data_IF_277110452452
#
_entry.id   IF_277110452452
#
_cell.length_a   1.000
_cell.length_b   1.000
_cell.length_c   1.000
_cell.angle_alpha   90.00
_cell.angle_beta   90.00
_cell.angle_gamma   90.00
#
_symmetry.space_group_name_H-M   'P 1'
#
loop_
_entity.id
_entity.type
_entity.pdbx_description
1 polymer ?
#
# COMPACT_ATOMS: atom_id res chain seq x y z
N UNK A 1 24.63 34.08 -32.54
CA UNK A 1 24.33 32.59 -32.59
C UNK A 1 24.86 32.03 -31.56
N UNK A 2 26.15 32.29 -31.23
CA UNK A 2 26.32 31.29 -29.48
C UNK A 2 25.54 31.40 -28.73
N UNK A 3 25.10 32.66 -28.26
CA UNK A 3 24.05 32.21 -26.87
C UNK A 3 22.81 31.77 -26.96
N UNK A 4 22.34 31.89 -28.03
CA UNK A 4 21.31 31.28 -28.58
C UNK A 4 21.24 29.19 -28.80
N UNK A 5 22.47 29.08 -28.88
CA UNK A 5 22.93 27.58 -29.40
C UNK A 5 22.99 27.20 -27.52
N UNK A 6 23.95 28.15 -26.90
CA UNK A 6 23.89 27.88 -25.51
C UNK A 6 22.82 27.85 -23.89
N UNK A 7 21.97 28.89 -24.99
CA UNK A 7 20.42 28.61 -24.15
C UNK A 7 19.90 27.10 -24.53
N UNK A 8 19.91 26.89 -26.05
CA UNK A 8 19.07 25.67 -26.46
C UNK A 8 19.45 23.97 -25.76
N UNK A 9 21.24 24.38 -25.52
CA UNK A 9 21.83 23.28 -24.52
C UNK A 9 21.55 22.98 -23.30
N UNK A 10 20.90 24.32 -22.41
CA UNK A 10 20.77 24.45 -20.84
C UNK A 10 19.24 23.89 -21.14
N UNK A 11 18.08 24.24 -22.22
CA UNK A 11 17.31 23.96 -22.33
C UNK A 11 17.10 22.29 -22.28
N UNK A 12 17.51 22.26 -23.20
CA UNK A 12 17.87 20.16 -23.38
C UNK A 12 18.43 19.75 -21.93
N UNK A 13 19.84 20.42 -21.51
CA UNK A 13 20.10 19.92 -20.39
C UNK A 13 19.26 19.72 -19.00
N UNK A 14 18.17 20.73 -18.66
CA UNK A 14 17.31 21.20 -18.03
C UNK A 14 15.92 20.06 -18.42
N UNK A 15 15.75 19.74 -19.54
CA UNK A 15 14.88 19.10 -19.89
C UNK A 15 15.42 17.14 -19.30
N UNK A 16 16.15 17.23 -19.82
CA UNK A 16 17.40 15.68 -19.32
C UNK A 16 17.41 15.23 -17.50
N UNK A 17 17.30 16.45 -16.99
CA UNK A 17 17.92 16.02 -15.66
C UNK A 17 16.62 16.25 -14.77
N UNK A 18 15.58 16.86 -15.48
CA UNK A 18 13.67 16.75 -14.82
C UNK A 18 13.61 14.78 -15.24
N UNK A 19 13.89 14.12 -16.53
CA UNK A 19 13.84 12.67 -16.31
C UNK A 19 14.32 12.10 -15.49
N UNK A 20 15.69 12.42 -15.38
CA UNK A 20 16.71 11.46 -14.89
C UNK A 20 16.38 11.49 -13.17
N UNK A 21 16.26 13.26 -12.73
CA UNK A 21 15.49 12.41 -11.25
C UNK A 21 14.51 12.32 -10.89
N UNK A 22 13.26 12.11 -12.20
CA UNK A 22 12.10 11.42 -11.69
C UNK A 22 12.38 9.62 -12.01
N UNK A 23 12.90 9.64 -12.93
CA UNK A 23 13.83 8.12 -13.00
C UNK A 23 14.34 7.29 -11.82
N UNK A 24 15.37 8.40 -11.42
CA UNK A 24 16.30 8.17 -10.11
C UNK A 24 15.00 8.15 -8.26
N UNK A 25 14.35 9.21 -8.52
CA UNK A 25 13.43 9.03 -7.27
C UNK A 25 12.50 7.79 -7.46
N UNK A 26 11.71 6.83 -8.93
CA UNK A 26 11.27 6.15 -8.65
C UNK A 26 12.16 4.81 -8.41
N UNK A 27 13.84 4.46 -8.99
CA UNK A 27 14.32 3.34 -8.62
C UNK A 27 14.60 3.73 -7.42
N UNK A 28 14.99 4.89 -6.65
CA UNK A 28 15.02 5.02 -5.22
C UNK A 28 13.95 4.07 -4.57
N UNK A 29 12.45 4.96 -4.50
CA UNK A 29 11.41 4.47 -3.92
C UNK A 29 11.30 3.01 -3.78
N UNK A 30 11.65 2.25 -4.79
CA UNK A 30 11.47 0.85 -5.47
C UNK A 30 12.56 -0.16 -4.65
N UNK A 31 13.68 0.27 -4.48
CA UNK A 31 14.48 -0.12 -3.33
C UNK A 31 14.36 -0.20 -2.55
N UNK A 32 13.39 0.78 -1.60
CA UNK A 32 13.13 0.52 -0.11
C UNK A 32 12.44 -0.12 0.18
N UNK A 33 11.59 -0.96 -0.71
CA UNK A 33 10.58 -1.34 -0.08
C UNK A 33 11.48 -3.40 0.32
N UNK A 34 11.06 -3.41 1.44
CA UNK A 34 11.66 -5.12 1.61
C UNK A 34 10.40 -5.53 1.44
N UNK A 35 10.69 -7.55 1.56
CA UNK A 35 10.03 -8.28 1.94
C UNK A 35 9.54 -8.67 3.27
N UNK A 36 8.10 -8.63 3.51
CA UNK A 36 7.66 -8.52 4.73
C UNK A 36 7.46 -9.88 4.80
N UNK A 37 8.49 -11.18 4.69
CA UNK A 37 8.32 -12.59 5.27
C UNK A 37 8.18 -12.97 6.46
N UNK A 38 7.93 -12.50 7.31
CA UNK A 38 6.87 -12.86 8.93
C UNK A 38 5.92 -12.72 9.06
N UNK A 39 4.91 -13.41 8.93
CA UNK A 39 3.30 -13.63 9.46
C UNK A 39 2.62 -14.64 9.72
N UNK A 40 1.82 -14.19 10.85
CA UNK A 40 0.68 -15.48 10.97
C UNK A 40 -0.43 -15.07 10.18
N UNK A 41 -1.02 -16.62 9.39
CA UNK A 41 -2.34 -16.50 9.50
C UNK A 41 -3.30 -17.10 10.31
N UNK A 42 -4.19 -16.32 11.38
CA UNK A 42 -5.21 -17.36 12.33
C UNK A 42 -6.32 -16.95 11.65
N UNK A 43 -6.91 -17.57 10.52
CA UNK A 43 -8.23 -17.73 9.84
C UNK A 43 -8.32 -18.59 9.22
N UNK A 44 -9.58 -19.80 9.92
CA UNK A 44 -9.55 -21.58 9.09
C UNK A 44 -10.40 -21.15 7.96
N UNK A 45 -11.52 -20.09 7.65
CA UNK A 45 -12.15 -19.45 6.23
C UNK A 45 -12.40 -18.15 6.20
N UNK A 46 -12.28 -17.38 4.96
CA UNK A 46 -11.52 -17.95 3.90
C UNK A 46 -9.62 -18.52 4.08
N UNK A 47 -9.62 -19.15 3.58
CA UNK A 47 -8.02 -19.71 3.29
C UNK A 47 -7.17 -18.49 2.40
N UNK A 48 -6.48 -18.01 2.98
CA UNK A 48 -5.41 -16.66 2.64
C UNK A 48 -4.66 -17.26 2.24
N UNK A 49 -3.76 -16.73 1.04
CA UNK A 49 -2.58 -16.70 0.11
C UNK A 49 -1.98 -15.48 0.11
N UNK A 50 -0.80 -15.15 0.99
CA UNK A 50 -0.09 -13.99 0.65
C UNK A 50 0.37 -14.09 -0.91
N UNK A 51 0.26 -13.78 -1.62
CA UNK A 51 1.27 -13.49 -2.84
C UNK A 51 2.61 -12.41 -3.01
N UNK A 52 2.62 -11.13 -2.04
CA UNK A 52 3.67 -10.12 -1.81
C UNK A 52 3.17 -9.49 -0.79
N UNK A 53 4.19 -9.47 -0.09
CA UNK A 53 4.25 -8.22 1.36
C UNK A 53 5.40 -7.29 1.16
N UNK A 54 5.19 -6.38 0.95
CA UNK A 54 6.44 -5.69 1.77
C UNK A 54 6.59 -4.12 2.11
N UNK A 55 7.39 -3.97 2.78
CA UNK A 55 7.45 -2.55 3.69
C UNK A 55 8.89 -1.91 3.14
N UNK A 56 8.51 -0.66 3.23
CA UNK A 56 9.33 0.68 3.42
C UNK A 56 9.66 1.04 4.81
N UNK A 57 10.32 1.96 5.37
CA UNK A 57 9.78 2.26 7.26
C UNK A 57 8.69 2.61 7.04
N UNK A 58 8.06 3.38 6.26
CA UNK A 58 6.98 3.83 6.88
C UNK A 58 5.42 3.71 6.14
N UNK A 59 5.81 2.96 4.31
CA UNK A 59 4.85 2.75 3.76
C UNK A 59 5.14 1.21 3.52
N UNK A 60 3.85 0.43 3.53
CA UNK A 60 3.86 -0.86 3.05
C UNK A 60 2.78 -1.24 2.32
N UNK A 61 2.55 -2.44 1.63
CA UNK A 61 1.16 -3.16 1.14
C UNK A 61 1.51 -4.78 1.40
N UNK A 62 0.35 -5.50 1.26
CA UNK A 62 -0.06 -6.67 1.20
C UNK A 62 -0.71 -7.02 0.04
N UNK A 63 -0.10 -7.90 -0.17
CA UNK A 63 -1.24 -8.70 -1.71
C UNK A 63 -1.38 -9.97 -1.30
N UNK A 64 -2.56 -10.76 -1.72
CA UNK A 64 -2.80 -12.08 -1.34
C UNK A 64 -4.14 -12.18 -2.16
N UNK A 65 -4.51 -13.49 -2.13
CA UNK A 65 -5.87 -14.07 -2.75
C UNK A 65 -6.93 -14.79 -1.47
N UNK A 66 -8.05 -14.83 -1.33
CA UNK A 66 -9.24 -15.36 -0.31
C UNK A 66 -9.28 -16.38 -1.40
N UNK A 67 -9.93 -17.74 -1.07
CA UNK A 67 -10.64 -18.67 -1.62
C UNK A 67 -11.40 -19.37 -0.29
N UNK A 68 -12.65 -19.18 -0.77
CA UNK A 68 -13.80 -19.69 0.46
C UNK A 68 -13.52 -21.36 -0.27
N UNK A 69 -12.98 -21.97 0.70
CA UNK A 69 -13.19 -23.69 1.22
C UNK A 69 -14.07 -23.96 1.43
N UNK A 70 -15.43 -23.65 1.79
CA UNK A 70 -16.54 -23.99 2.03
C UNK A 70 -17.35 -24.00 1.34
N UNK A 71 -18.44 -25.00 1.61
CA UNK A 71 -20.05 -25.13 0.26
C UNK A 71 -20.75 -24.16 0.98
N UNK A 72 -20.44 -23.24 1.94
CA UNK A 72 -21.40 -22.28 2.21
C UNK A 72 -21.03 -20.49 1.47
N UNK A 73 -22.07 -19.83 1.40
CA UNK A 73 -21.19 -18.69 1.19
C UNK A 73 -20.58 -17.76 2.42
N UNK A 74 -19.65 -16.83 2.28
CA UNK A 74 -19.04 -16.18 3.33
C UNK A 74 -20.06 -14.69 2.70
N UNK A 75 -21.41 -14.74 3.40
CA UNK A 75 -22.06 -13.30 3.50
C UNK A 75 -21.27 -11.99 3.99
N UNK A 76 -20.57 -12.17 4.90
CA UNK A 76 -20.24 -11.58 5.89
C UNK A 76 -19.19 -11.51 6.83
N UNK A 77 -17.26 -10.98 6.28
CA UNK A 77 -16.67 -11.63 7.20
C UNK A 77 -15.48 -10.05 7.45
N UNK A 78 -14.93 -9.86 8.59
CA UNK A 78 -13.49 -9.06 8.78
C UNK A 78 -12.09 -10.08 8.69
N UNK A 79 -12.00 -9.69 8.18
CA UNK A 79 -10.03 -10.08 7.97
C UNK A 79 -9.41 -8.55 8.88
N UNK A 80 -9.03 -9.07 10.09
CA UNK A 80 -8.07 -8.16 10.53
C UNK A 80 -6.55 -8.70 10.51
N UNK A 81 -5.61 -6.70 9.77
CA UNK A 81 -4.38 -7.61 9.98
C UNK A 81 -3.84 -6.41 11.41
N UNK A 82 -3.07 -7.06 12.11
CA UNK A 82 -2.49 -6.37 13.51
C UNK A 82 -0.77 -6.50 12.68
N UNK A 83 -0.55 -5.01 12.55
CA UNK A 83 1.13 -4.97 12.60
C UNK A 83 1.97 -4.43 13.62
N UNK A 84 3.20 -5.56 13.66
CA UNK A 84 4.23 -4.95 14.70
C UNK A 84 5.58 -5.05 14.36
N UNK A 85 6.08 -4.62 15.06
CA UNK A 85 7.70 -4.15 15.07
C UNK A 85 8.17 -5.13 15.50
N UNK A 86 10.03 -5.20 15.33
CA UNK A 86 10.67 -6.00 15.80
C UNK A 86 10.55 -6.39 17.14
N UNK A 87 10.28 -5.88 18.17
CA UNK A 87 9.86 -6.04 19.15
C UNK A 87 8.89 -6.42 19.58
N UNK A 88 7.77 -7.13 18.78
CA UNK A 88 6.73 -7.83 19.07
C UNK A 88 5.56 -6.83 19.46
N UNK A 89 5.54 -5.27 18.84
CA UNK A 89 4.64 -4.46 19.42
C UNK A 89 4.23 -3.59 18.86
N UNK A 90 2.39 -3.55 19.09
CA UNK A 90 1.62 -3.30 18.29
C UNK A 90 1.47 -1.93 17.50
N UNK A 91 1.72 -1.74 16.18
CA UNK A 91 1.80 -0.36 15.79
C UNK A 91 0.80 0.13 15.27
N UNK A 92 -0.21 -1.23 14.41
CA UNK A 92 -1.07 -0.40 13.56
C UNK A 92 -2.30 -1.65 13.48
N UNK A 93 -3.30 -0.99 13.24
CA UNK A 93 -4.23 -2.51 12.65
C UNK A 93 -5.15 -2.07 11.50
N UNK A 94 -5.39 -2.83 10.24
CA UNK A 94 -6.37 -2.39 9.10
C UNK A 94 -7.33 -3.69 8.92
N UNK A 95 -8.70 -3.81 8.07
CA UNK A 95 -9.73 -3.97 7.70
C UNK A 95 -9.54 -4.33 6.46
N UNK A 96 -10.13 -5.51 6.13
CA UNK A 96 -10.24 -5.97 4.97
C UNK A 96 -11.75 -6.82 5.31
N UNK A 97 -13.01 -6.28 4.56
CA UNK A 97 -14.34 -6.54 4.13
C UNK A 97 -14.65 -7.80 3.11
N UNK A 98 -14.84 -9.16 3.64
CA UNK A 98 -15.02 -9.80 2.61
C UNK A 98 -16.78 -9.71 2.71
N UNK A 99 -17.20 -9.94 1.43
CA UNK A 99 -18.83 -10.08 1.76
C UNK A 99 -19.28 -10.76 0.16
N UNK A 100 -20.38 -11.32 0.06
CA UNK A 100 -20.48 -12.16 -1.14
C UNK A 100 -19.79 -13.03 -1.66
N UNK A 101 -18.95 -13.97 -0.88
CA UNK A 101 -18.07 -15.00 -1.66
C UNK A 101 -18.43 -16.21 -1.56
N UNK A 102 -18.86 -16.56 -2.79
CA UNK A 102 -19.82 -17.77 -2.99
C UNK A 102 -18.85 -19.14 -2.83
N UNK A 103 -19.37 -20.19 -2.68
CA UNK A 103 -18.52 -21.31 -2.30
C UNK A 103 -17.61 -22.37 -3.34
N UNK A 104 -16.39 -21.95 -2.99
CA UNK A 104 -15.04 -22.46 -3.84
C UNK A 104 -14.67 -20.91 -4.91
N UNK A 105 -14.74 -19.49 -4.47
CA UNK A 105 -14.99 -18.66 -5.17
C UNK A 105 -13.39 -17.96 -4.22
N UNK A 106 -12.36 -17.57 -5.33
CA UNK A 106 -10.89 -16.50 -5.32
C UNK A 106 -11.94 -15.16 -5.41
N UNK A 107 -10.86 -14.29 -4.26
CA UNK A 107 -11.28 -12.99 -4.41
C UNK A 107 -9.93 -12.56 -3.68
N UNK A 108 -9.22 -11.31 -5.02
CA UNK A 108 -8.15 -10.52 -4.78
C UNK A 108 -8.03 -10.00 -3.65
N UNK A 109 -7.31 -9.27 -2.82
CA UNK A 109 -6.90 -8.19 -2.51
C UNK A 109 -6.34 -7.11 -2.12
N UNK A 110 -5.66 -6.48 -1.33
CA UNK A 110 -4.84 -5.54 -1.44
C UNK A 110 -4.76 -4.61 -0.32
N UNK A 111 -4.29 -4.89 0.59
CA UNK A 111 -4.07 -3.76 1.64
C UNK A 111 -2.87 -2.89 1.70
N UNK A 112 -3.09 -1.64 1.67
CA UNK A 112 -1.47 -0.38 1.96
C UNK A 112 -1.74 0.19 3.09
N UNK A 113 -1.01 0.23 3.49
CA UNK A 113 -0.45 0.60 5.26
C UNK A 113 0.42 2.21 5.37
N UNK A 114 0.73 3.24 5.74
CA UNK A 114 1.39 4.18 6.56
C UNK A 114 1.66 3.44 7.89
N UNK A 115 2.94 3.15 8.32
CA UNK A 115 2.91 2.64 9.87
C UNK A 115 4.69 2.64 9.93
N UNK A 116 5.17 3.08 10.64
CA UNK A 116 6.46 3.41 10.73
C UNK A 116 7.29 1.80 11.50
N UNK A 117 8.09 1.45 10.92
CA UNK A 117 8.83 0.20 11.55
C UNK A 117 8.51 -0.87 11.60
N UNK A 118 7.31 -1.42 10.47
CA UNK A 118 6.55 -2.69 10.16
C UNK A 118 7.78 -3.65 10.24
N UNK A 119 7.67 -4.95 11.30
CA UNK A 119 8.59 -5.93 10.26
C UNK A 119 7.90 -7.64 10.33
N UNK A 120 6.47 -7.23 11.22
CA UNK A 120 5.52 -8.61 11.01
C UNK A 120 4.54 -8.24 10.89
N UNK A 121 3.50 -9.00 10.85
CA UNK A 121 1.80 -8.76 10.67
C UNK A 121 1.12 -10.46 11.08
N UNK A 122 -0.11 -10.05 11.66
CA UNK A 122 -1.09 -11.03 12.24
C UNK A 122 -2.36 -11.00 11.22
N UNK A 123 -2.89 -11.36 10.73
CA UNK A 123 -4.38 -11.84 10.10
C UNK A 123 -4.91 -12.74 11.24
N UNK A 124 -6.20 -11.92 11.67
CA UNK A 124 -7.44 -12.87 12.47
C UNK A 124 -8.67 -12.47 12.16
N UNK A 125 -9.63 -13.09 12.31
CA UNK A 125 -10.91 -13.26 12.00
C UNK A 125 -11.37 -12.07 13.03
N UNK A 126 -12.37 -10.80 12.74
CA UNK A 126 -13.00 -9.53 13.70
C UNK A 126 -14.63 -9.26 13.45
N UNK A 127 -15.49 -9.58 14.38
CA UNK A 127 -16.73 -9.17 14.41
C UNK A 127 -16.62 -7.71 14.14
N UNK A 128 -17.49 -7.73 13.32
CA UNK A 128 -17.89 -6.22 13.08
C UNK A 128 -18.37 -5.48 14.18
N UNK A 129 -18.86 -5.82 14.99
CA UNK A 129 -19.29 -4.81 16.86
C UNK A 129 -17.81 -4.50 17.10
N UNK A 130 -16.70 -5.24 16.91
CA UNK A 130 -15.48 -4.60 17.26
C UNK A 130 -14.51 -3.80 16.54
N UNK A 131 -14.80 -3.57 15.25
CA UNK A 131 -14.43 -2.57 14.52
C UNK A 131 -14.90 -1.21 14.90
N UNK A 132 -13.68 -0.07 15.32
CA UNK A 132 -13.95 0.54 16.06
C UNK A 132 -15.22 1.74 14.87
N UNK A 133 -15.73 2.68 14.74
CA UNK A 133 -16.53 3.35 14.39
C UNK A 133 -15.44 4.10 13.16
N UNK A 134 -14.53 3.39 12.72
CA UNK A 134 -13.54 4.12 11.56
C UNK A 134 -14.51 5.03 10.58
N UNK A 135 -14.12 5.85 10.21
CA UNK A 135 -14.96 7.00 9.28
C UNK A 135 -14.02 6.45 7.67
N UNK A 136 -15.11 6.02 6.93
CA UNK A 136 -15.06 5.53 5.82
C UNK A 136 -13.74 5.97 5.20
N UNK A 137 -13.05 7.14 5.51
CA UNK A 137 -11.45 7.74 5.29
C UNK A 137 -10.37 6.35 5.75
N UNK A 138 -10.38 5.36 6.44
CA UNK A 138 -9.42 4.87 6.82
C UNK A 138 -9.44 3.57 6.21
N UNK A 139 -10.58 3.18 5.37
CA UNK A 139 -10.91 1.87 4.80
C UNK A 139 -10.23 1.73 3.25
N UNK A 140 -10.25 2.74 2.54
CA UNK A 140 -9.44 2.81 1.13
C UNK A 140 -8.02 3.87 1.51
N UNK A 141 -7.05 3.79 1.70
CA UNK A 141 -6.15 4.73 1.18
C UNK A 141 -5.83 4.58 -0.14
N UNK A 142 -6.31 4.81 -1.20
CA UNK A 142 -5.50 5.21 -2.59
C UNK A 142 -5.85 6.59 -3.01
N UNK A 143 -4.77 6.92 -3.94
CA UNK A 143 -3.39 8.01 -3.73
C UNK A 143 -4.15 9.38 -4.60
N UNK A 144 -4.43 10.33 -3.73
CA UNK A 144 -4.78 11.79 -3.62
C UNK A 144 -3.74 12.45 -3.20
N UNK A 145 -2.36 11.76 -3.68
CA UNK A 145 -0.88 12.87 -3.28
C UNK A 145 -0.32 13.67 -5.12
N UNK A 146 -1.23 13.02 -6.14
CA UNK A 146 -0.92 13.62 -7.44
C UNK A 146 -1.25 14.69 -7.66
N UNK A 147 -2.48 15.39 -6.92
CA UNK A 147 -2.83 16.66 -7.48
C UNK A 147 -2.07 17.72 -6.74
N UNK A 148 -1.37 17.52 -5.44
CA UNK A 148 -0.79 18.13 -4.95
C UNK A 148 0.25 19.14 -5.32
N UNK A 149 1.19 17.89 -5.92
CA UNK A 149 2.49 18.13 -6.45
C UNK A 149 1.92 19.19 -7.72
N UNK A 150 1.48 19.33 -8.04
CA UNK A 150 1.08 20.13 -9.57
C UNK A 150 0.86 21.42 -9.18
N UNK A 151 0.12 21.33 -7.70
CA UNK A 151 0.04 23.37 -7.60
C UNK A 151 1.16 23.63 -6.79
N UNK A 152 2.03 22.84 -6.30
CA UNK A 152 3.43 23.58 -5.66
C UNK A 152 4.40 23.75 -6.65
N UNK A 153 4.41 22.95 -8.04
CA UNK A 153 5.46 23.10 -9.13
C UNK A 153 4.71 24.31 -9.98
N UNK A 154 3.19 24.67 -10.06
CA UNK A 154 2.82 26.05 -10.70
C UNK A 154 3.18 27.31 -10.05
N UNK A 155 3.31 26.79 -8.45
CA UNK A 155 3.63 28.01 -7.45
C UNK A 155 5.37 28.41 -7.40
N UNK A 156 5.82 27.43 -7.94
CA UNK A 156 7.47 27.65 -8.42
C UNK A 156 7.97 28.51 -9.72
N UNK A 157 6.99 27.98 -10.33
CA UNK A 157 7.02 28.57 -11.60
C UNK A 157 6.67 30.36 -12.01
N UNK A 158 6.06 30.90 -10.94
CA UNK A 158 5.42 32.03 -10.98
C UNK A 158 6.74 33.33 -9.77
N UNK A 159 7.51 32.57 -9.48
CA UNK A 159 8.41 33.15 -8.42
C UNK A 159 9.82 33.52 -9.23
#
# INVERSE_FOLDING_TARGET
>A
MDRMKTFLIYLILFVALYFFVDFASFAYIKTTYNDLTKFVIDVPNPKIKIQEGKATYINGYIKGTLLNNTEEEIEKQYLKFEFFSERDVLLGKKYVKVENLSPNATRDFEIRFNIENVDSYKITLEDESQIPNISDEELLSDPKTTGFLLVTTLIFLYI
#
